data_IF_770498021077
#
_entry.id   IF_770498021077
#
_cell.length_a   1.000
_cell.length_b   1.000
_cell.length_c   1.000
_cell.angle_alpha   90.00
_cell.angle_beta   90.00
_cell.angle_gamma   90.00
#
_symmetry.space_group_name_H-M   'P 1'
#
loop_
_entity.id
_entity.type
_entity.pdbx_description
1 polymer ?
#
# COMPACT_ATOMS: atom_id res chain seq x y z
N UNK A 1 -6.38 -9.96 30.09
CA UNK A 1 -5.90 -10.31 28.81
C UNK A 1 -6.17 -9.43 27.63
N UNK A 2 -5.53 -8.61 26.76
CA UNK A 2 -6.11 -8.01 25.52
C UNK A 2 -7.00 -8.96 24.81
N UNK A 3 -8.08 -9.35 24.62
CA UNK A 3 -8.54 -9.75 23.63
C UNK A 3 -8.34 -9.69 22.25
N UNK A 4 -7.87 -8.37 22.07
CA UNK A 4 -7.18 -7.93 20.22
C UNK A 4 -6.67 -8.59 19.96
N UNK A 5 -7.13 -9.07 18.53
CA UNK A 5 -5.80 -10.12 17.98
C UNK A 5 -4.44 -8.79 17.52
N UNK A 6 -3.19 -9.82 17.48
CA UNK A 6 -2.42 -8.99 17.42
C UNK A 6 -2.31 -8.94 15.73
N UNK A 7 -1.88 -7.20 15.43
CA UNK A 7 -1.41 -6.88 13.68
C UNK A 7 -0.32 -7.23 13.60
N UNK A 8 -0.35 -8.27 12.53
CA UNK A 8 0.71 -8.51 11.69
C UNK A 8 1.08 -7.58 10.05
N UNK A 9 1.85 -7.05 10.39
CA UNK A 9 1.88 -6.09 9.01
C UNK A 9 3.06 -6.60 7.95
N UNK A 10 2.25 -7.23 6.93
CA UNK A 10 3.21 -8.16 6.29
C UNK A 10 4.03 -7.18 4.48
N UNK A 11 4.93 -6.98 4.93
CA UNK A 11 6.02 -5.81 3.46
C UNK A 11 6.88 -7.07 2.59
N UNK A 12 6.95 -6.92 1.82
CA UNK A 12 7.43 -7.51 0.50
C UNK A 12 9.29 -7.81 1.08
N UNK A 13 9.45 -6.38 1.51
CA UNK A 13 10.73 -6.43 1.82
C UNK A 13 11.39 -5.85 0.60
N UNK A 14 12.83 -5.39 0.68
CA UNK A 14 13.82 -4.34 -0.21
C UNK A 14 15.30 -4.63 0.57
N UNK A 15 15.83 -4.63 -0.62
CA UNK A 15 17.59 -4.33 -0.62
C UNK A 15 18.02 -3.00 -0.38
N UNK A 16 16.52 -1.93 -0.56
CA UNK A 16 16.85 -0.58 -0.56
C UNK A 16 16.58 -0.58 1.45
N UNK A 17 17.20 0.17 2.13
CA UNK A 17 17.57 0.29 3.27
C UNK A 17 15.98 1.42 3.37
N UNK A 18 16.31 2.26 2.45
CA UNK A 18 15.05 3.26 2.73
C UNK A 18 13.45 2.69 2.65
N UNK A 19 13.42 1.04 2.29
CA UNK A 19 12.36 0.89 2.36
C UNK A 19 11.84 0.30 4.00
N UNK A 20 12.55 -0.56 4.34
CA UNK A 20 12.31 -0.89 6.03
C UNK A 20 11.94 0.23 6.55
N UNK A 21 13.05 1.25 6.76
CA UNK A 21 12.50 2.62 7.73
C UNK A 21 11.11 2.99 7.13
N UNK A 22 10.66 3.17 5.96
CA UNK A 22 9.71 3.41 5.59
C UNK A 22 8.34 3.13 6.49
N UNK A 23 8.33 1.41 6.46
CA UNK A 23 7.30 0.65 7.12
C UNK A 23 7.66 0.89 8.46
N UNK A 24 8.92 0.70 9.10
CA UNK A 24 9.00 0.95 10.39
C UNK A 24 8.27 2.25 10.82
N UNK A 25 8.21 3.34 10.26
CA UNK A 25 7.83 4.72 10.39
C UNK A 25 6.21 4.70 10.44
N UNK A 26 5.85 3.96 8.92
CA UNK A 26 4.60 3.78 9.12
C UNK A 26 3.43 2.87 10.71
N UNK A 27 4.13 1.83 10.98
CA UNK A 27 3.97 0.94 11.94
C UNK A 27 4.26 1.91 13.39
N UNK A 28 4.80 2.82 13.24
CA UNK A 28 5.41 3.73 14.80
C UNK A 28 3.88 4.58 14.67
N UNK A 29 3.65 5.29 13.49
CA UNK A 29 2.49 5.85 13.62
C UNK A 29 1.21 5.09 13.74
N UNK A 30 0.90 3.97 13.29
CA UNK A 30 -0.05 2.75 13.66
C UNK A 30 -0.07 2.85 15.34
N UNK A 31 0.89 2.24 15.73
CA UNK A 31 1.20 2.20 17.21
C UNK A 31 0.69 3.62 17.95
N UNK A 32 1.14 4.87 17.62
CA UNK A 32 0.84 6.14 18.12
C UNK A 32 -1.27 6.53 17.90
N UNK A 33 -1.44 6.13 16.54
CA UNK A 33 -2.70 6.12 16.23
C UNK A 33 -3.95 5.41 17.65
N UNK A 34 -3.42 3.90 17.91
CA UNK A 34 -3.83 3.45 18.40
C UNK A 34 -2.93 2.55 19.78
N UNK A 35 -3.02 3.14 20.56
CA UNK A 35 -2.01 2.93 21.99
C UNK A 35 -2.98 1.22 22.34
N UNK A 36 -2.17 0.30 22.49
CA UNK A 36 -2.39 -0.90 23.66
C UNK A 36 -2.92 -1.87 22.12
N UNK A 37 -2.70 -1.57 21.14
CA UNK A 37 -2.59 -2.51 19.43
C UNK A 37 -1.01 -2.73 19.55
N UNK A 38 -0.95 -4.26 19.71
CA UNK A 38 0.33 -5.01 19.56
C UNK A 38 0.75 -5.27 18.01
N UNK A 39 1.43 -4.32 17.69
CA UNK A 39 1.93 -4.31 15.96
C UNK A 39 3.68 -4.89 15.73
N UNK A 40 3.05 -5.74 14.43
CA UNK A 40 4.59 -6.36 14.55
C UNK A 40 4.52 -6.44 12.96
N UNK A 41 5.93 -6.51 12.24
CA UNK A 41 6.05 -6.46 11.02
C UNK A 41 7.11 -7.90 10.73
N UNK A 42 6.30 -8.13 9.60
CA UNK A 42 7.25 -9.61 9.21
C UNK A 42 7.27 -9.40 7.42
N UNK A 43 8.56 -9.68 6.87
CA UNK A 43 9.02 -9.96 5.54
C UNK A 43 8.66 -11.02 4.86
N UNK A 44 8.62 -10.76 3.43
CA UNK A 44 8.11 -12.17 2.61
C UNK A 44 9.80 -12.46 1.84
N UNK A 45 10.38 -11.50 1.58
CA UNK A 45 12.41 -11.38 1.65
C UNK A 45 12.85 -10.71 1.79
N UNK A 46 13.84 -10.62 1.23
CA UNK A 46 14.99 -9.56 1.69
C UNK A 46 15.38 -9.06 2.68
N UNK A 47 14.65 -8.73 4.02
CA UNK A 47 14.28 -8.36 5.05
C UNK A 47 13.86 -8.56 6.36
N UNK A 48 14.59 -8.93 7.40
CA UNK A 48 14.12 -9.52 8.86
C UNK A 48 13.13 -8.78 9.75
N UNK A 49 12.64 -9.03 10.25
CA UNK A 49 12.19 -10.71 10.78
C UNK A 49 11.26 -10.96 9.80
N UNK A 50 11.60 -12.59 9.04
CA UNK A 50 10.29 -12.93 8.20
C UNK A 50 9.24 -13.12 8.85
N UNK A 51 8.06 -13.00 7.62
CA UNK A 51 6.81 -13.69 8.79
C UNK A 51 6.56 -14.80 9.40
N UNK A 52 7.02 -16.19 9.45
CA UNK A 52 7.31 -17.12 9.64
C UNK A 52 7.71 -17.32 11.63
N UNK A 53 9.09 -16.39 11.17
CA UNK A 53 9.61 -16.72 12.33
C UNK A 53 8.86 -15.29 13.38
N UNK A 54 8.25 -14.54 12.90
CA UNK A 54 7.28 -13.34 13.73
C UNK A 54 6.35 -14.44 14.59
N UNK A 55 5.67 -14.80 13.05
CA UNK A 55 4.57 -15.58 13.93
C UNK A 55 4.58 -16.84 14.69
N UNK A 56 5.86 -18.06 14.85
CA UNK A 56 6.12 -18.47 15.63
C UNK A 56 6.83 -17.47 17.08
N UNK A 57 7.31 -16.76 16.78
CA UNK A 57 7.45 -15.66 18.28
C UNK A 57 6.33 -15.41 19.15
N UNK A 58 5.33 -14.75 18.45
CA UNK A 58 3.58 -14.62 18.64
C UNK A 58 3.49 -15.78 19.41
N UNK A 59 3.32 -17.00 18.89
CA UNK A 59 2.77 -18.14 19.69
C UNK A 59 3.40 -18.59 20.68
N UNK A 60 5.01 -18.01 21.18
CA UNK A 60 5.42 -18.75 22.09
C UNK A 60 5.39 -17.60 23.12
N UNK A 61 5.20 -16.19 22.78
CA UNK A 61 4.58 -15.34 23.58
C UNK A 61 2.59 -15.64 24.02
N UNK A 62 2.02 -16.43 23.78
CA UNK A 62 0.50 -17.14 23.90
C UNK A 62 -0.06 -16.26 23.32
N UNK A 63 0.19 -15.76 22.14
CA UNK A 63 -0.73 -15.26 21.24
C UNK A 63 -1.73 -16.16 20.75
N UNK A 64 -2.40 -15.88 20.55
CA UNK A 64 -3.81 -16.81 19.78
C UNK A 64 -4.02 -16.39 18.63
N UNK A 65 -4.61 -15.04 18.31
CA UNK A 65 -5.37 -14.34 17.03
C UNK A 65 -4.47 -13.32 16.68
N UNK A 66 -4.08 -13.61 15.27
CA UNK A 66 -3.27 -12.46 14.47
C UNK A 66 -4.03 -11.83 13.54
N UNK A 67 -3.80 -10.95 12.88
CA UNK A 67 -4.37 -10.29 11.44
C UNK A 67 -3.35 -9.76 11.17
N UNK A 68 -2.95 -10.52 10.02
CA UNK A 68 -1.76 -10.92 8.74
C UNK A 68 -2.70 -9.69 7.81
N UNK A 69 -2.14 -8.65 7.66
CA UNK A 69 -2.32 -7.47 6.68
C UNK A 69 -1.44 -7.41 5.89
N UNK A 70 -1.58 -7.21 4.72
CA UNK A 70 -0.51 -7.12 3.60
C UNK A 70 -0.29 -5.79 3.15
N UNK A 71 1.05 -5.59 2.82
CA UNK A 71 1.15 -4.17 2.71
C UNK A 71 0.93 -4.03 1.64
N UNK A 72 0.18 -4.10 0.49
CA UNK A 72 0.11 -4.35 -1.04
C UNK A 72 -1.08 -2.67 -0.93
N UNK A 73 -0.99 -2.45 -1.95
CA UNK A 73 -1.80 -1.31 -3.01
C UNK A 73 -3.19 -1.94 -4.28
N UNK A 74 -2.90 -3.48 -4.21
CA UNK A 74 -3.54 -3.81 -5.47
C UNK A 74 -3.55 -4.97 -5.10
N UNK A 75 -4.82 -6.09 -5.52
CA UNK A 75 -4.25 -8.04 -5.59
C UNK A 75 -4.02 -8.09 -6.55
N UNK A 76 -2.44 -8.21 -6.34
CA UNK A 76 -1.80 -8.56 -7.76
C UNK A 76 -1.26 -10.05 -6.97
N UNK A 77 -0.41 -11.05 -7.76
CA UNK A 77 -0.13 -12.16 -7.52
C UNK A 77 0.30 -12.64 -5.87
N UNK A 78 1.43 -11.65 -5.55
CA UNK A 78 1.63 -11.74 -4.20
C UNK A 78 0.40 -11.83 -2.67
N UNK A 79 -0.30 -11.18 -3.11
CA UNK A 79 -1.70 -11.27 -2.14
C UNK A 79 -2.81 -12.02 -3.06
N UNK A 80 -2.72 -12.80 -3.65
CA UNK A 80 -3.43 -14.06 -4.26
C UNK A 80 -3.10 -15.78 -3.59
N UNK A 81 -1.49 -15.51 -3.90
CA UNK A 81 -0.68 -16.64 -3.99
C UNK A 81 0.41 -16.65 -2.54
N UNK A 82 1.67 -15.84 -2.60
CA UNK A 82 3.02 -15.80 -2.04
C UNK A 82 2.03 -15.60 -0.27
N UNK A 83 1.13 -15.08 -0.16
CA UNK A 83 0.87 -14.51 1.33
C UNK A 83 0.46 -15.43 1.94
N UNK A 84 -0.91 -16.00 0.85
CA UNK A 84 -1.74 -17.32 1.68
C UNK A 84 -0.72 -18.53 1.50
N UNK A 85 0.30 -18.52 1.09
CA UNK A 85 0.70 -19.71 1.02
C UNK A 85 1.76 -19.89 1.96
N UNK A 86 2.40 -18.69 2.73
CA UNK A 86 3.49 -18.26 3.65
C UNK A 86 2.76 -18.53 5.07
N UNK A 87 1.37 -18.13 5.29
CA UNK A 87 0.65 -18.20 6.24
C UNK A 87 0.25 -19.25 6.29
N UNK A 88 -0.55 -20.18 5.33
CA UNK A 88 -0.84 -21.40 5.82
C UNK A 88 0.23 -23.01 6.13
N UNK A 89 1.71 -21.97 6.18
CA UNK A 89 2.64 -22.92 5.98
C UNK A 89 3.11 -22.81 7.65
N UNK A 90 2.95 -21.59 7.63
CA UNK A 90 3.05 -21.31 9.55
C UNK A 90 1.83 -22.16 10.34
N UNK A 91 1.03 -21.44 10.07
CA UNK A 91 -0.68 -21.89 10.44
C UNK A 91 -0.39 -23.78 10.88
N UNK A 92 -0.03 -24.50 9.75
CA UNK A 92 0.37 -25.93 10.14
C UNK A 92 1.50 -26.08 11.37
N UNK A 93 1.78 -25.62 11.72
CA UNK A 93 3.03 -25.84 12.76
C UNK A 93 2.79 -24.98 14.17
N UNK A 94 1.94 -24.38 14.00
CA UNK A 94 0.70 -23.64 15.10
C UNK A 94 -0.02 -23.58 15.67
N UNK A 95 -0.39 -24.71 15.29
CA UNK A 95 -2.32 -25.27 15.82
C UNK A 95 -3.08 -24.24 16.87
N UNK A 96 -2.48 -23.15 17.67
CA UNK A 96 -2.78 -23.07 18.27
C UNK A 96 -3.02 -21.42 18.48
N UNK A 97 -2.47 -20.97 17.14
CA UNK A 97 -2.43 -19.80 16.58
C UNK A 97 -3.33 -19.82 15.24
N UNK A 98 -4.40 -18.81 15.43
CA UNK A 98 -5.67 -17.97 14.56
C UNK A 98 -4.90 -17.21 13.88
N UNK A 99 -4.54 -16.89 12.57
CA UNK A 99 -4.20 -16.43 11.61
C UNK A 99 -5.15 -15.91 10.79
N UNK A 100 -6.06 -14.58 10.56
CA UNK A 100 -6.71 -14.09 9.58
C UNK A 100 -6.51 -13.15 8.64
N UNK A 101 -6.01 -13.23 7.23
CA UNK A 101 -5.42 -12.83 6.15
C UNK A 101 -6.84 -11.26 6.39
N UNK A 102 -6.55 -10.20 6.50
CA UNK A 102 -6.81 -8.59 5.93
C UNK A 102 -6.90 -8.62 4.44
N UNK A 103 -7.73 -7.86 4.67
CA UNK A 103 -7.73 -7.09 2.96
C UNK A 103 -6.94 -6.03 2.54
N UNK A 104 -6.21 -6.01 1.26
CA UNK A 104 -4.94 -5.11 1.02
C UNK A 104 -5.42 -3.93 0.75
N UNK A 105 -4.33 -2.84 0.97
CA UNK A 105 -5.52 -1.69 1.36
C UNK A 105 -5.85 -0.60 0.05
N UNK A 106 -5.92 -0.80 -1.74
CA UNK A 106 -6.20 -0.36 -2.44
C UNK A 106 -7.67 -1.50 -3.02
N UNK A 107 -8.59 -0.42 -3.71
CA UNK A 107 -8.81 0.74 -3.90
C UNK A 107 -8.94 1.91 -2.60
N UNK A 108 -8.58 2.76 -2.41
CA UNK A 108 -9.30 3.57 -0.98
C UNK A 108 -8.68 5.12 -1.38
N UNK A 109 -10.18 5.92 -0.87
CA UNK A 109 -9.96 7.07 -1.18
C UNK A 109 -9.16 8.13 -0.30
N UNK A 110 -8.56 6.67 0.78
CA UNK A 110 -6.97 8.04 1.98
C UNK A 110 -6.01 7.45 0.81
N UNK A 111 -6.00 6.57 0.04
CA UNK A 111 -4.80 6.86 -0.61
C UNK A 111 -4.57 7.72 -1.68
N UNK A 112 -5.70 8.65 -2.30
CA UNK A 112 -6.13 9.30 -3.12
C UNK A 112 -5.84 10.66 -2.05
N UNK A 113 -6.17 10.86 -1.20
CA UNK A 113 -6.28 12.15 -0.06
C UNK A 113 -4.49 12.21 0.26
N UNK A 114 -3.63 10.70 0.42
CA UNK A 114 -2.31 10.76 0.98
C UNK A 114 -1.53 11.41 -0.34
N UNK A 115 -1.63 11.05 -1.96
CA UNK A 115 -0.96 11.66 -2.78
C UNK A 115 -1.48 13.15 -2.70
N UNK A 116 -2.46 13.40 -2.67
CA UNK A 116 -2.72 14.78 -3.19
C UNK A 116 -2.19 15.51 -1.71
N UNK A 117 -2.01 15.00 -0.55
CA UNK A 117 -1.08 15.76 0.38
C UNK A 117 0.49 15.66 0.36
N UNK A 118 1.00 14.37 -0.48
CA UNK A 118 1.89 14.41 -1.14
C UNK A 118 2.48 15.20 -2.33
N UNK A 119 1.35 15.52 -2.93
CA UNK A 119 1.31 16.46 -4.16
C UNK A 119 1.55 18.26 -3.75
N UNK A 120 0.74 18.52 -2.52
CA UNK A 120 1.17 19.55 -1.80
C UNK A 120 2.50 19.76 -1.21
N UNK A 121 2.88 19.09 -0.34
CA UNK A 121 3.96 18.93 0.59
C UNK A 121 5.29 19.29 -0.78
N UNK A 122 5.05 18.80 -2.27
CA UNK A 122 5.83 19.22 -3.23
C UNK A 122 5.86 20.76 -3.85
N UNK A 123 4.72 21.20 -3.72
CA UNK A 123 4.51 22.67 -4.00
C UNK A 123 3.62 22.80 -4.76
N UNK A 124 2.47 21.79 -4.94
CA UNK A 124 0.91 22.01 -5.81
C UNK A 124 0.10 22.41 -4.67
N UNK A 125 -0.44 23.67 -5.20
CA UNK A 125 -1.85 23.78 -4.80
C UNK A 125 -2.89 23.56 -4.96
N UNK A 126 -3.43 23.56 -3.89
CA UNK A 126 -5.42 22.91 -4.32
C UNK A 126 -6.30 23.55 -5.34
N UNK A 127 -5.72 25.03 -5.58
CA UNK A 127 -6.60 25.88 -6.38
C UNK A 127 -5.94 25.27 -8.07
N UNK A 128 -4.76 24.73 -8.00
CA UNK A 128 -4.36 24.40 -9.63
C UNK A 128 -4.78 22.87 -9.91
N UNK A 129 -5.30 22.05 -9.01
CA UNK A 129 -6.12 21.00 -10.06
C UNK A 129 -6.88 20.97 -11.24
N UNK A 130 -7.27 21.77 -11.33
CA UNK A 130 -8.46 22.52 -12.72
C UNK A 130 -7.43 22.35 -13.99
N UNK A 131 -5.85 22.99 -13.66
CA UNK A 131 -4.97 23.22 -14.94
C UNK A 131 -4.10 22.40 -14.80
N UNK A 132 -3.77 21.68 -13.71
CA UNK A 132 -2.32 20.28 -13.56
C UNK A 132 -3.08 18.58 -14.02
N UNK A 133 -2.49 18.29 -15.17
CA UNK A 133 -2.96 17.04 -15.47
C UNK A 133 -1.85 16.43 -14.69
N UNK A 134 -2.30 15.12 -14.10
CA UNK A 134 -1.40 14.23 -13.23
C UNK A 134 -1.15 12.71 -13.68
N UNK A 135 0.17 12.52 -13.83
CA UNK A 135 0.06 11.11 -13.86
C UNK A 135 0.57 10.24 -12.63
N UNK A 136 -0.40 9.09 -12.59
CA UNK A 136 -0.28 8.58 -11.64
C UNK A 136 0.13 7.25 -11.56
N UNK A 137 1.31 6.93 -10.97
CA UNK A 137 2.48 5.99 -11.08
C UNK A 137 2.76 5.18 -10.40
N UNK A 138 2.45 3.98 -10.88
CA UNK A 138 2.61 2.83 -10.16
C UNK A 138 3.74 1.67 -10.15
N UNK A 139 3.52 1.19 -9.48
CA UNK A 139 4.91 -0.22 -10.13
C UNK A 139 4.75 -1.18 -10.99
N UNK A 140 3.77 -1.67 -11.77
CA UNK A 140 2.94 -2.07 -12.81
C UNK A 140 2.97 -3.52 -11.97
N UNK A 141 2.02 -4.46 -12.96
CA UNK A 141 1.71 -5.99 -12.90
C UNK A 141 1.72 -6.50 -14.06
N UNK A 142 2.32 -7.77 -14.01
CA UNK A 142 1.56 -8.35 -15.56
C UNK A 142 -0.03 -9.06 -15.29
N UNK A 143 -0.28 -8.87 -13.78
CA UNK A 143 -1.73 -8.63 -14.04
C UNK A 143 -2.68 -7.81 -14.43
N UNK A 144 -3.49 -8.35 -15.66
CA UNK A 144 -4.30 -7.50 -16.17
C UNK A 144 -5.66 -6.65 -15.53
N UNK A 145 -5.82 -7.24 -14.42
CA UNK A 145 -6.58 -6.80 -13.27
C UNK A 145 -6.22 -6.00 -12.53
N UNK A 146 -5.33 -5.85 -12.35
CA UNK A 146 -4.48 -4.80 -11.38
C UNK A 146 -3.66 -3.26 -12.27
N UNK A 147 -4.23 -3.79 -13.34
CA UNK A 147 -3.84 -2.53 -14.50
C UNK A 147 -5.22 -1.99 -14.08
N UNK A 148 -6.01 -2.85 -14.41
CA UNK A 148 -6.87 -2.25 -14.80
C UNK A 148 -7.58 -1.18 -13.76
N UNK A 149 -7.57 -1.82 -12.23
CA UNK A 149 -7.70 -1.27 -11.07
C UNK A 149 -6.83 0.22 -10.84
N UNK A 150 -5.54 0.44 -11.31
CA UNK A 150 -4.98 1.56 -11.59
C UNK A 150 -5.54 2.29 -12.55
N UNK A 151 -6.22 2.01 -13.74
CA UNK A 151 -6.66 2.85 -14.63
C UNK A 151 -8.02 3.30 -13.90
N UNK A 152 -8.83 2.79 -13.53
CA UNK A 152 -10.02 2.82 -12.38
C UNK A 152 -9.92 4.01 -11.55
N UNK A 153 -8.46 3.88 -10.63
CA UNK A 153 -8.55 5.02 -9.36
C UNK A 153 -8.15 6.24 -10.47
N UNK A 154 -7.40 6.24 -11.86
CA UNK A 154 -7.12 7.03 -12.02
C UNK A 154 -8.21 8.22 -12.27
N UNK A 155 -9.17 7.32 -13.07
CA UNK A 155 -10.33 7.92 -14.02
C UNK A 155 -11.36 8.43 -12.44
N UNK A 156 -11.30 7.58 -11.20
CA UNK A 156 -12.53 8.50 -10.05
C UNK A 156 -11.76 9.73 -9.45
N UNK A 157 -10.15 9.34 -9.57
CA UNK A 157 -9.55 10.48 -8.67
C UNK A 157 -9.08 11.98 -9.64
N UNK A 158 -8.82 11.85 -11.00
CA UNK A 158 -9.84 12.65 -11.68
C UNK A 158 -11.02 13.26 -11.47
N UNK A 159 -11.97 12.91 -11.25
CA UNK A 159 -13.53 13.33 -11.33
C UNK A 159 -13.72 13.46 -10.05
N UNK A 160 -13.16 12.80 -8.86
CA UNK A 160 -13.08 13.24 -7.66
C UNK A 160 -12.34 14.62 -7.33
N UNK A 161 -11.06 14.72 -7.44
CA UNK A 161 -10.32 16.26 -6.76
C UNK A 161 -10.92 17.11 -8.38
N UNK A 162 -10.73 16.47 -9.47
CA UNK A 162 -11.00 18.07 -10.18
C UNK A 162 -10.12 17.69 -10.93
N UNK A 163 -9.32 17.21 -10.85
CA UNK A 163 -8.06 17.14 -12.05
C UNK A 163 -8.45 17.41 -13.10
N UNK A 164 -7.50 18.10 -14.29
CA UNK A 164 -7.90 18.46 -15.51
C UNK A 164 -7.79 17.16 -16.46
N UNK A 165 -6.60 16.17 -15.66
CA UNK A 165 -5.93 14.98 -16.63
C UNK A 165 -5.88 14.18 -15.61
N UNK A 166 -6.55 12.65 -15.42
CA UNK A 166 -5.22 11.75 -14.52
C UNK A 166 -4.40 10.59 -16.04
N UNK A 167 -3.83 10.34 -16.36
CA UNK A 167 -2.90 9.11 -16.80
C UNK A 167 -2.39 8.19 -15.90
N UNK A 168 -2.80 6.85 -15.60
CA UNK A 168 -1.92 5.88 -15.03
C UNK A 168 -0.94 5.62 -16.00
N UNK A 169 0.65 5.51 -15.07
CA UNK A 169 1.87 4.75 -15.98
C UNK A 169 2.26 3.78 -14.61
N UNK A 170 3.45 3.23 -14.80
CA UNK A 170 3.99 2.13 -14.97
C UNK A 170 5.53 1.81 -14.69
N UNK A 171 6.27 1.68 -13.37
CA UNK A 171 7.29 1.51 -13.66
C UNK A 171 8.19 0.27 -14.13
N UNK A 172 7.40 -0.90 -14.32
CA UNK A 172 7.55 -2.04 -14.78
C UNK A 172 6.15 -3.18 -15.63
N UNK A 173 6.93 -3.89 -16.43
CA UNK A 173 6.06 -4.65 -16.38
C UNK A 173 4.80 -4.41 -17.59
N UNK A 174 4.00 -3.52 -17.41
CA UNK A 174 3.18 -2.75 -18.19
C UNK A 174 3.29 -1.29 -18.64
N UNK A 175 2.54 -0.60 -19.78
CA UNK A 175 3.00 0.32 -20.29
C UNK A 175 1.74 1.51 -20.05
N UNK A 176 1.98 2.88 -20.35
CA UNK A 176 2.73 3.78 -20.57
C UNK A 176 3.86 3.91 -19.35
N UNK A 177 4.93 4.20 -19.92
CA UNK A 177 5.66 4.27 -18.68
C UNK A 177 5.96 5.71 -17.90
N UNK A 178 6.46 6.47 -17.19
CA UNK A 178 5.93 7.59 -16.66
C UNK A 178 6.52 8.95 -17.18
N UNK A 179 7.89 8.50 -18.25
CA UNK A 179 7.96 9.77 -19.33
C UNK A 179 6.89 10.22 -20.51
N UNK A 180 6.33 8.72 -20.95
CA UNK A 180 5.33 8.62 -21.72
C UNK A 180 4.07 9.36 -21.40
N UNK A 181 3.53 9.09 -20.03
CA UNK A 181 2.49 9.77 -20.01
C UNK A 181 2.29 10.79 -19.29
N UNK A 182 3.68 11.21 -19.00
CA UNK A 182 4.21 13.06 -19.11
C UNK A 182 4.14 13.48 -20.53
N UNK A 183 4.67 13.00 -21.55
CA UNK A 183 5.06 13.08 -22.77
C UNK A 183 3.27 13.68 -23.50
N UNK A 184 2.10 12.92 -23.28
CA UNK A 184 1.34 12.40 -23.85
C UNK A 184 0.19 13.70 -23.11
N UNK A 185 0.22 13.78 -21.87
CA UNK A 185 -0.40 15.04 -20.58
C UNK A 185 0.09 16.19 -21.73
N UNK A 186 1.14 16.27 -22.18
CA UNK A 186 1.83 17.93 -22.99
C UNK A 186 1.13 17.67 -24.32
N UNK A 187 1.14 16.62 -25.01
CA UNK A 187 0.68 16.51 -26.09
C UNK A 187 -0.76 16.75 -26.10
N UNK A 188 -1.54 16.41 -25.35
CA UNK A 188 -3.02 17.17 -25.12
C UNK A 188 -2.93 18.46 -24.99
N UNK A 189 -2.18 19.29 -24.52
CA UNK A 189 -2.04 20.58 -24.79
C UNK A 189 -2.05 20.77 -22.88
N UNK A 190 -1.99 19.60 -22.18
CA UNK A 190 -2.00 20.17 -20.39
C UNK A 190 -0.15 21.08 -20.36
N UNK A 191 -0.82 22.28 -19.71
CA UNK A 191 0.64 23.40 -19.72
C UNK A 191 1.51 22.70 -18.08
N UNK A 192 0.80 22.25 -17.23
CA UNK A 192 1.35 21.62 -15.80
C UNK A 192 1.06 20.54 -15.37
N UNK A 193 1.89 19.59 -15.58
CA UNK A 193 1.90 18.39 -15.10
C UNK A 193 2.62 17.66 -13.87
N UNK A 194 2.06 16.83 -13.15
CA UNK A 194 2.51 16.46 -12.11
C UNK A 194 2.63 14.99 -12.02
N UNK A 195 3.71 14.29 -11.28
CA UNK A 195 3.63 12.76 -11.28
C UNK A 195 3.58 12.73 -9.69
N UNK A 196 2.50 11.55 -9.31
CA UNK A 196 1.80 10.77 -8.10
C UNK A 196 2.34 9.31 -7.76
N UNK A 197 3.52 9.65 -7.37
CA UNK A 197 4.15 8.04 -6.99
C UNK A 197 2.77 7.20 -6.23
N UNK A 198 2.74 6.51 -6.71
CA UNK A 198 1.15 4.93 -6.09
C UNK A 198 2.25 4.04 -5.69
N UNK A 199 2.95 4.57 -5.29
CA UNK A 199 3.85 3.14 -4.20
C UNK A 199 4.38 3.38 -2.59
N UNK A 200 4.20 2.59 -1.64
CA UNK A 200 4.41 2.86 -0.42
C UNK A 200 5.70 3.60 -0.26
N UNK A 201 6.99 2.70 -0.22
CA UNK A 201 8.08 2.53 0.14
C UNK A 201 9.08 3.44 -0.87
N UNK A 202 10.35 4.15 -1.20
CA UNK A 202 11.36 4.28 -1.93
C UNK A 202 12.15 2.89 -2.23
N UNK A 203 12.42 3.13 -3.14
CA UNK A 203 13.14 1.84 -3.53
C UNK A 203 13.43 1.89 -5.69
N UNK A 204 14.20 0.87 -5.68
CA UNK A 204 13.99 0.26 -7.49
C UNK A 204 13.09 1.16 -8.13
N UNK A 205 11.67 0.64 -8.34
CA UNK A 205 10.56 0.77 -8.96
C UNK A 205 10.23 2.76 -8.56
N UNK A 206 9.64 2.79 -7.73
CA UNK A 206 10.12 4.60 -7.14
C UNK A 206 11.21 5.03 -8.05
N UNK A 207 12.50 4.97 -8.21
CA UNK A 207 13.52 5.66 -8.22
C UNK A 207 13.18 5.83 -10.03
N UNK A 208 12.48 4.26 -10.40
CA UNK A 208 12.47 4.56 -12.11
C UNK A 208 11.09 5.26 -12.49
N UNK A 209 10.25 5.77 -11.47
CA UNK A 209 8.97 6.73 -11.63
C UNK A 209 9.90 8.27 -11.62
N UNK A 210 10.68 8.46 -10.28
CA UNK A 210 11.88 9.65 -10.84
C UNK A 210 12.33 9.76 -11.63
N UNK A 211 12.69 8.93 -12.13
CA UNK A 211 13.50 9.30 -13.39
C UNK A 211 12.84 9.66 -14.45
N UNK A 212 11.56 8.73 -15.07
CA UNK A 212 10.74 8.71 -16.22
C UNK A 212 10.06 10.33 -15.96
N UNK A 213 9.98 10.75 -14.58
CA UNK A 213 9.14 12.07 -14.31
C UNK A 213 10.37 13.08 -14.85
N UNK A 214 11.70 13.12 -14.41
CA UNK A 214 12.64 14.17 -14.91
C UNK A 214 12.87 13.94 -15.96
N UNK A 215 13.14 13.13 -16.91
CA UNK A 215 13.17 12.83 -18.08
C UNK A 215 12.41 13.52 -19.24
N UNK A 216 10.94 13.32 -18.90
CA UNK A 216 9.95 13.98 -19.66
C UNK A 216 9.77 15.52 -18.61
N UNK A 217 10.54 16.48 -17.88
CA UNK A 217 10.50 17.49 -17.31
C UNK A 217 9.12 17.83 -16.89
N UNK A 218 8.58 17.09 -15.79
CA UNK A 218 7.46 16.71 -15.15
C UNK A 218 7.54 18.25 -14.21
N UNK A 219 6.72 18.76 -14.24
CA UNK A 219 6.85 20.22 -12.96
C UNK A 219 6.71 19.83 -11.71
N UNK A 220 5.94 19.02 -11.37
CA UNK A 220 6.01 18.17 -9.96
C UNK A 220 6.38 16.90 -10.02
N UNK A 221 7.04 16.28 -9.04
CA UNK A 221 7.08 15.00 -8.85
C UNK A 221 6.93 14.81 -7.31
N UNK A 222 6.03 14.24 -6.93
CA UNK A 222 5.66 14.23 -5.27
C UNK A 222 6.43 12.86 -4.61
N UNK A 223 6.94 12.57 -3.63
CA UNK A 223 7.28 11.71 -3.06
C UNK A 223 6.66 10.36 -2.69
N UNK A 224 6.83 9.56 -2.88
CA UNK A 224 5.93 8.25 -1.87
C UNK A 224 4.91 8.36 -1.01
N UNK A 225 3.90 7.38 -1.29
CA UNK A 225 3.06 7.70 0.17
C UNK A 225 3.84 7.32 1.55
N UNK A 226 4.77 6.86 1.72
CA UNK A 226 5.37 7.02 3.03
C UNK A 226 4.68 6.50 4.04
N UNK A 227 5.17 6.92 5.36
CA UNK A 227 4.44 7.11 6.51
C UNK A 227 3.10 7.71 7.09
N UNK A 228 2.57 8.46 5.53
CA UNK A 228 0.83 9.20 5.69
C UNK A 228 0.30 8.92 6.59
N UNK A 229 -0.23 9.76 7.22
CA UNK A 229 -1.30 9.20 8.20
C UNK A 229 -2.76 8.93 7.61
N UNK A 230 -2.80 9.54 6.37
CA UNK A 230 -4.22 8.62 5.85
C UNK A 230 -3.86 6.77 5.55
N UNK A 231 -2.81 7.10 5.31
CA UNK A 231 -2.09 5.15 5.03
C UNK A 231 -2.15 4.57 6.35
N UNK A 232 -1.73 4.84 7.62
CA UNK A 232 -2.09 4.40 8.79
C UNK A 232 -3.40 4.24 9.19
N UNK A 233 -4.38 5.20 8.98
CA UNK A 233 -5.58 5.43 9.12
C UNK A 233 -5.87 3.97 8.41
N UNK A 234 -6.06 4.13 7.06
CA UNK A 234 -6.19 3.02 6.64
C UNK A 234 -6.05 1.33 6.78
N UNK A 235 -4.36 1.38 7.17
CA UNK A 235 -4.05 0.42 8.08
C UNK A 235 -5.33 -0.18 9.08
N UNK A 236 -5.16 0.76 9.86
CA UNK A 236 -6.18 0.34 11.33
C UNK A 236 -7.84 -0.09 10.87
N UNK A 237 -8.11 0.42 9.80
CA UNK A 237 -9.36 0.71 8.89
C UNK A 237 -9.53 -1.18 8.23
N UNK A 238 -8.73 -1.22 7.72
CA UNK A 238 -8.38 -2.88 7.44
C UNK A 238 -8.28 -3.71 8.43
N UNK A 239 -7.12 -3.67 9.06
CA UNK A 239 -7.34 -4.63 10.69
C UNK A 239 -8.91 -4.74 11.47
N UNK A 240 -9.47 -3.31 11.61
CA UNK A 240 -10.66 -3.82 11.88
C UNK A 240 -11.83 -4.35 11.37
N UNK A 241 -11.76 -4.12 9.84
CA UNK A 241 -13.04 -4.99 9.28
C UNK A 241 -12.03 -6.30 9.84
N UNK A 242 -10.90 -6.91 9.17
CA UNK A 242 -10.47 -8.14 9.47
C UNK A 242 -10.88 -8.97 11.00
N UNK A 243 -10.53 -8.21 12.09
CA UNK A 243 -11.02 -8.43 13.60
C UNK A 243 -12.40 -8.23 13.76
N UNK A 244 -13.41 -7.75 13.19
CA UNK A 244 -14.72 -8.06 13.65
C UNK A 244 -15.08 -9.35 12.51
N UNK A 245 -14.33 -9.87 11.58
CA UNK A 245 -14.86 -10.82 10.90
C UNK A 245 -14.60 -12.34 11.76
N UNK A 246 -13.22 -12.18 11.91
CA UNK A 246 -12.75 -12.84 13.15
C UNK A 246 -13.61 -13.46 14.16
N UNK A 247 -14.36 -12.28 15.11
CA UNK A 247 -15.10 -12.40 16.14
C UNK A 247 -16.13 -13.25 15.96
N UNK A 248 -16.96 -12.95 15.00
CA UNK A 248 -18.45 -13.61 14.09
C UNK A 248 -18.12 -14.90 13.65
N UNK A 249 -16.57 -15.50 12.99
CA UNK A 249 -16.66 -16.49 12.90
C UNK A 249 -16.68 -17.99 14.11
N UNK A 250 -15.62 -17.09 14.76
CA UNK A 250 -15.67 -18.05 16.58
C UNK A 250 -16.57 -18.49 17.34
N UNK A 251 -17.72 -16.76 17.08
CA UNK A 251 -19.36 -17.19 17.68
C UNK A 251 -20.24 -17.79 17.00
N UNK A 252 -19.75 -17.84 15.50
CA UNK A 252 -20.80 -19.54 14.94
C UNK A 252 -20.54 -20.68 14.99
N UNK A 253 -18.92 -20.76 15.31
CA UNK A 253 -18.19 -21.93 15.56
C UNK A 253 -18.94 -22.13 17.21
N UNK A 254 -19.07 -21.62 17.78
CA UNK A 254 -19.65 -21.83 19.33
C UNK A 254 -21.45 -22.42 19.45
N UNK A 255 -21.87 -21.89 18.16
CA UNK A 255 -23.30 -22.16 18.33
C UNK A 255 -24.16 -23.18 17.18
N UNK A 256 -22.71 -23.78 16.51
CA UNK A 256 -22.79 -24.78 16.12
C UNK A 256 -22.43 -26.63 16.33
#
# INVERSE_FOLDING_TARGET
>A
MDTRPTLLVIAHGSRDPRHAATVSALCARVRLLRPGLRVEVGYLDFNAPQVPRVLERLAADGIRNVVALPLLLTRAFHAKSDIPAVLRGAAARLPLLTVHQAEVLGPSFLLTGALERRLEEAGLRPADHRSTGVVLASAGSSDPEAIAVIAEIAREWRRTAQWCAVRPAFASASLPRTADAVRALRADGVKRVAVAPYVIAPGFLPDRIAAGAREARADILAPVLGDAPELARLLLRRYDQAARACTRGDMAALTA
#
